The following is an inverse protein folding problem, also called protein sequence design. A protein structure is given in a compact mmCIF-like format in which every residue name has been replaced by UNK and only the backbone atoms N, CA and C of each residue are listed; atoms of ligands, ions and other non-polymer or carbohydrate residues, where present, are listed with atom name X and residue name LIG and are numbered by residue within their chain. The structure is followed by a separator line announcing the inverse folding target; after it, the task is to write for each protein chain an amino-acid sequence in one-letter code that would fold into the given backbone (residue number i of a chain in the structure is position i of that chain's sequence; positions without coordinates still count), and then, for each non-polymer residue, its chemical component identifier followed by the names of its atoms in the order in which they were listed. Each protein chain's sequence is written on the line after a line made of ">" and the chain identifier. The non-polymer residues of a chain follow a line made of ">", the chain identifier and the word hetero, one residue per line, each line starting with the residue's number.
data_IF_578610922525
#
_entry.id   IF_578610922525
#
_cell.length_a   1.000
_cell.length_b   1.000
_cell.length_c   1.000
_cell.angle_alpha   90.00
_cell.angle_beta   90.00
_cell.angle_gamma   90.00
#
_symmetry.space_group_name_H-M   'P 1'
#
loop_
_entity.id
_entity.type
_entity.pdbx_description
1 polymer ?
#
# COMPACT_ATOMS: atom_id res chain seq x y z
N UNK A 1 5.11 11.74 -15.91
CA UNK A 1 5.16 11.59 -16.93
C UNK A 1 6.21 10.60 -17.34
N UNK A 2 5.36 9.77 -18.88
CA UNK A 2 5.48 9.12 -19.14
C UNK A 2 5.99 9.26 -21.09
N UNK A 3 7.43 9.06 -21.08
CA UNK A 3 7.92 9.59 -22.21
C UNK A 3 7.57 8.16 -23.17
N UNK A 4 7.88 7.14 -22.68
CA UNK A 4 7.35 6.03 -23.83
C UNK A 4 6.09 5.58 -23.75
N UNK A 5 4.68 6.12 -23.12
CA UNK A 5 3.49 6.08 -23.87
C UNK A 5 3.21 4.99 -22.84
N UNK A 6 3.28 4.28 -21.85
CA UNK A 6 2.84 3.33 -21.13
C UNK A 6 1.93 3.39 -20.26
N UNK A 7 1.59 4.60 -19.78
CA UNK A 7 0.24 4.65 -18.86
C UNK A 7 -0.39 5.92 -18.38
N UNK A 8 0.31 7.07 -19.82
CA UNK A 8 -0.31 8.19 -19.35
C UNK A 8 0.35 9.27 -19.09
N UNK A 9 0.22 10.76 -19.25
CA UNK A 9 1.13 11.98 -18.39
C UNK A 9 -0.12 12.24 -18.52
N UNK A 10 0.04 13.53 -16.48
CA UNK A 10 -1.22 14.08 -16.11
C UNK A 10 -0.49 14.53 -14.98
N UNK A 11 -0.92 15.55 -14.63
CA UNK A 11 -0.89 16.62 -13.66
C UNK A 11 -1.71 15.98 -12.18
N UNK A 12 -0.75 15.24 -11.57
CA UNK A 12 -1.57 14.65 -9.59
C UNK A 12 -2.15 15.90 -9.53
N UNK A 13 -2.88 15.34 -8.38
CA UNK A 13 -3.75 16.19 -7.08
C UNK A 13 -2.97 17.15 -6.69
N UNK A 14 -1.44 17.20 -6.08
CA UNK A 14 -1.16 18.30 -6.07
C UNK A 14 -0.36 18.22 -4.40
N UNK A 15 -1.13 17.08 -4.34
CA UNK A 15 -0.80 16.77 -2.86
C UNK A 15 0.11 16.04 -2.15
N UNK A 16 0.91 15.41 -2.48
CA UNK A 16 2.33 15.19 -2.39
C UNK A 16 3.39 15.71 -3.88
N UNK A 17 4.34 16.33 -3.23
CA UNK A 17 5.22 16.76 -3.46
C UNK A 17 6.25 16.21 -4.67
N UNK A 18 5.86 15.32 -5.24
CA UNK A 18 6.30 13.91 -5.83
C UNK A 18 6.19 13.97 -6.99
N UNK A 19 6.63 13.62 -8.00
CA UNK A 19 6.96 13.29 -9.74
C UNK A 19 7.19 11.69 -10.34
N UNK A 20 6.28 10.99 -10.29
CA UNK A 20 6.58 9.36 -10.89
C UNK A 20 6.82 9.69 -12.67
N UNK A 21 7.86 9.21 -12.68
CA UNK A 21 8.37 8.45 -14.18
C UNK A 21 7.92 7.19 -14.66
N UNK A 22 6.86 6.85 -15.70
CA UNK A 22 6.98 5.44 -15.54
C UNK A 22 8.20 5.18 -16.85
N UNK A 23 8.43 3.84 -16.38
CA UNK A 23 9.51 3.33 -17.27
C UNK A 23 8.86 1.98 -18.05
N UNK A 24 10.08 1.20 -18.90
CA UNK A 24 9.24 0.01 -19.68
C UNK A 24 9.36 -0.99 -18.89
N UNK A 25 9.97 -0.69 -18.07
CA UNK A 25 10.77 -2.35 -17.23
C UNK A 25 9.45 -2.23 -15.51
N UNK A 26 8.75 -3.63 -15.77
CA UNK A 26 7.79 -3.30 -14.49
C UNK A 26 8.56 -4.09 -13.47
N UNK A 27 8.68 -3.30 -12.19
CA UNK A 27 8.77 -3.67 -11.10
C UNK A 27 7.68 -4.63 -10.75
N UNK A 28 7.93 -6.04 -10.17
CA UNK A 28 7.39 -7.00 -9.65
C UNK A 28 8.05 -7.77 -8.95
N UNK A 29 7.80 -7.14 -7.52
CA UNK A 29 8.37 -8.20 -6.83
C UNK A 29 7.15 -7.74 -5.29
N UNK A 30 7.76 -9.07 -4.26
CA UNK A 30 7.06 -9.33 -2.99
C UNK A 30 8.26 -8.47 -2.05
N UNK A 31 7.76 -7.77 -1.87
CA UNK A 31 8.63 -6.59 -0.62
C UNK A 31 8.32 -7.02 1.01
N UNK A 32 8.80 -6.70 1.54
CA UNK A 32 8.41 -6.41 3.53
C UNK A 32 9.30 -5.53 3.56
N UNK A 33 8.91 -4.36 4.61
CA UNK A 33 9.09 -2.98 4.62
C UNK A 33 8.61 -2.72 6.14
N UNK A 34 9.46 -1.77 6.59
CA UNK A 34 9.10 -1.29 8.38
C UNK A 34 8.68 0.46 7.66
N UNK A 35 7.53 1.20 8.27
CA UNK A 35 7.59 2.30 7.99
C UNK A 35 8.45 3.16 8.83
N UNK A 36 8.92 4.18 8.54
CA UNK A 36 9.49 4.91 9.58
C UNK A 36 8.62 6.01 10.91
N UNK A 37 8.68 6.98 11.08
CA UNK A 37 8.11 7.75 11.33
C UNK A 37 7.17 8.65 10.93
N UNK A 38 5.97 8.81 11.27
CA UNK A 38 4.34 9.06 10.41
C UNK A 38 4.42 9.42 11.30
N UNK A 39 3.36 10.79 10.92
CA UNK A 39 2.59 11.78 11.55
C UNK A 39 0.68 11.63 11.74
N UNK A 40 0.21 12.24 12.00
CA UNK A 40 -1.35 12.80 11.70
C UNK A 40 -1.75 11.39 12.13
N UNK A 41 -3.16 11.25 11.15
CA UNK A 41 -4.03 9.49 11.06
C UNK A 41 -2.68 8.56 10.64
N UNK A 42 -1.92 8.36 10.18
CA UNK A 42 -1.12 7.45 9.95
C UNK A 42 -0.41 7.10 10.68
N UNK A 43 -0.36 8.24 12.20
CA UNK A 43 1.01 7.80 13.13
C UNK A 43 1.12 6.26 13.59
N UNK A 44 0.01 6.09 13.98
CA UNK A 44 -0.21 4.47 14.50
C UNK A 44 0.72 3.18 13.83
N UNK A 45 1.18 3.67 12.63
CA UNK A 45 1.48 2.97 11.25
C UNK A 45 3.68 2.82 11.83
N UNK A 46 3.27 4.37 13.07
CA UNK A 46 4.91 4.40 12.70
C UNK A 46 5.68 2.99 13.31
N UNK A 47 6.75 2.91 12.47
CA UNK A 47 7.73 1.14 13.10
C UNK A 47 6.99 0.01 12.71
N UNK A 48 5.49 0.05 12.53
CA UNK A 48 5.18 -1.24 11.81
C UNK A 48 5.57 -1.47 10.43
N UNK A 49 6.31 -3.18 10.57
CA UNK A 49 6.59 -3.93 9.53
C UNK A 49 5.19 -4.08 8.77
N UNK A 50 5.20 -4.79 7.44
CA UNK A 50 4.33 -4.81 6.41
C UNK A 50 5.08 -5.94 5.41
N UNK A 51 4.13 -6.60 4.98
CA UNK A 51 4.39 -7.69 3.52
C UNK A 51 3.56 -7.42 2.54
N UNK A 52 3.93 -7.52 1.46
CA UNK A 52 2.98 -7.56 0.17
C UNK A 52 4.09 -7.02 -1.10
N UNK A 53 3.34 -6.80 -2.25
CA UNK A 53 4.10 -6.92 -3.54
C UNK A 53 3.96 -5.48 -4.15
N UNK A 54 4.61 -5.34 -4.67
CA UNK A 54 5.16 -4.25 -5.58
C UNK A 54 4.35 -4.92 -7.25
N UNK A 55 3.83 -4.05 -7.59
CA UNK A 55 3.56 -4.09 -9.32
C UNK A 55 3.36 -2.65 -10.68
N UNK A 56 4.12 -1.46 -10.42
CA UNK A 56 4.58 -0.57 -10.78
C UNK A 56 5.18 -0.64 -12.04
N UNK A 57 4.92 0.30 -12.87
CA UNK A 57 6.13 0.76 -14.34
C UNK A 57 6.84 2.23 -13.50
N UNK A 58 6.04 2.96 -12.50
CA UNK A 58 6.26 4.85 -12.15
C UNK A 58 7.55 4.12 -11.24
N UNK A 59 8.52 5.17 -11.52
CA UNK A 59 9.73 5.22 -10.66
C UNK A 59 9.15 6.65 -10.02
N UNK A 60 8.75 6.81 -8.43
CA UNK A 60 8.30 8.06 -7.88
C UNK A 60 9.62 8.72 -7.36
N UNK A 61 9.78 10.05 -7.42
CA UNK A 61 10.72 10.67 -6.85
C UNK A 61 10.55 11.92 -6.28
N UNK A 62 11.08 12.98 -5.49
CA UNK A 62 10.64 14.03 -4.84
C UNK A 62 10.99 15.15 -6.17
N UNK A 63 9.77 15.89 -6.38
CA UNK A 63 9.79 16.38 -7.52
C UNK A 63 11.05 17.94 -7.07
N UNK A 64 12.18 18.19 -7.93
CA UNK A 64 13.06 19.13 -7.67
C UNK A 64 12.82 20.93 -7.43
N UNK A 65 11.73 21.25 -8.10
CA UNK A 65 11.38 22.56 -8.15
C UNK A 65 10.05 22.75 -6.74
N UNK A 66 10.07 21.62 -6.37
CA UNK A 66 8.83 21.93 -5.01
C UNK A 66 10.03 21.49 -4.27
N UNK A 67 10.86 20.84 -3.79
CA UNK A 67 12.04 20.94 -2.99
C UNK A 67 12.67 22.02 -2.76
N UNK A 68 12.97 23.10 -4.26
CA UNK A 68 13.99 23.88 -3.97
C UNK A 68 12.54 25.23 -3.07
N UNK A 69 11.24 25.21 -2.75
CA UNK A 69 10.34 25.45 -2.26
C UNK A 69 10.29 25.71 -0.79
N UNK A 70 10.95 24.41 -0.36
CA UNK A 70 10.95 23.67 0.59
C UNK A 70 9.49 22.99 0.79
N UNK A 71 9.12 22.28 -0.21
CA UNK A 71 7.83 21.73 -0.09
C UNK A 71 8.36 20.02 -0.53
N UNK A 72 8.84 18.93 0.66
CA UNK A 72 9.64 18.15 0.58
C UNK A 72 8.60 16.57 1.19
N UNK A 73 8.28 15.93 0.52
CA UNK A 73 7.79 14.64 1.01
C UNK A 73 8.93 13.83 2.01
N UNK A 74 8.12 13.12 2.92
CA UNK A 74 8.92 12.80 4.36
C UNK A 74 8.67 11.32 3.55
N UNK A 75 9.87 10.91 2.73
CA UNK A 75 9.75 9.26 2.77
C UNK A 75 10.04 8.22 3.89
N UNK A 76 8.98 7.83 4.24
CA UNK A 76 8.75 7.10 5.41
C UNK A 76 8.82 5.37 4.95
N UNK A 77 9.32 5.23 3.56
CA UNK A 77 9.78 3.61 3.50
C UNK A 77 10.88 4.02 2.45
N UNK A 78 12.17 3.35 2.26
CA UNK A 78 12.82 3.71 0.95
C UNK A 78 12.11 3.58 -0.63
N UNK A 79 12.14 4.49 -1.59
CA UNK A 79 11.67 4.08 -2.28
C UNK A 79 10.31 3.34 -2.82
N UNK A 80 9.38 3.52 -1.75
CA UNK A 80 8.08 2.81 -1.47
C UNK A 80 7.15 3.04 -1.02
N UNK A 81 7.25 4.35 -0.29
CA UNK A 81 5.76 4.92 0.75
C UNK A 81 6.56 6.82 0.90
N UNK A 82 5.80 7.73 0.87
CA UNK A 82 6.24 8.94 1.21
C UNK A 82 4.78 9.24 1.99
N UNK A 83 5.04 10.26 3.03
CA UNK A 83 3.92 11.02 3.50
C UNK A 83 3.65 12.74 3.39
N UNK A 84 3.25 13.41 3.31
CA UNK A 84 3.50 14.76 2.80
C UNK A 84 3.37 15.56 4.12
N UNK A 85 4.28 16.78 4.25
CA UNK A 85 4.59 17.44 5.60
C UNK A 85 3.64 17.60 6.91
N UNK A 86 2.15 18.03 6.15
CA UNK A 86 0.87 17.83 7.01
C UNK A 86 0.42 16.59 7.51
N UNK A 87 1.21 15.32 6.84
CA UNK A 87 0.47 14.05 8.00
C UNK A 87 -0.53 13.58 7.32
N UNK A 88 -1.28 13.97 6.34
CA UNK A 88 -2.27 13.60 6.20
C UNK A 88 -2.65 12.50 4.87
N UNK A 89 -1.56 12.96 4.01
CA UNK A 89 -1.36 12.47 2.84
C UNK A 89 -0.16 11.27 3.22
N UNK A 90 -0.77 9.87 2.99
CA UNK A 90 0.45 8.51 2.33
C UNK A 90 -0.04 8.27 0.90
N UNK A 91 1.12 7.97 0.41
CA UNK A 91 1.33 7.54 -0.89
C UNK A 91 1.86 6.12 -0.57
N UNK A 92 2.26 5.32 -1.38
CA UNK A 92 2.74 3.50 -0.90
C UNK A 92 2.26 2.84 -2.00
N UNK A 93 3.50 2.21 -2.31
CA UNK A 93 3.60 0.95 -3.34
C UNK A 93 3.22 -0.15 -3.61
N UNK A 94 3.66 -0.60 -1.86
CA UNK A 94 3.01 -1.65 -1.65
C UNK A 94 1.71 -2.17 -1.77
N UNK A 95 1.20 -3.68 -2.38
CA UNK A 95 -0.10 -3.94 -2.39
C UNK A 95 -0.46 -5.05 -1.47
N UNK A 96 -1.46 -4.97 -0.92
CA UNK A 96 -1.62 -6.16 0.03
C UNK A 96 -1.84 -5.21 1.44
N UNK A 97 -1.34 -4.23 1.72
CA UNK A 97 -0.95 -3.34 2.51
C UNK A 97 -2.20 -3.75 3.79
N UNK A 98 -3.34 -3.81 3.53
CA UNK A 98 -4.61 -3.54 3.95
C UNK A 98 -5.08 -5.44 4.66
N UNK A 99 -4.30 -6.82 4.01
CA UNK A 99 -4.52 -7.87 4.43
C UNK A 99 -3.35 -7.85 4.73
N UNK A 100 -2.46 -7.35 5.78
CA UNK A 100 -1.60 -7.55 6.52
C UNK A 100 -2.01 -7.34 8.08
N UNK A 101 -2.12 -7.91 9.08
CA UNK A 101 -3.08 -8.17 10.34
C UNK A 101 -2.02 -6.84 10.78
N UNK A 102 -0.97 -6.75 11.02
CA UNK A 102 -0.07 -5.27 11.68
C UNK A 102 -0.34 -4.41 11.73
N UNK A 103 -0.64 -4.30 9.76
CA UNK A 103 -1.11 -2.66 9.68
C UNK A 103 -2.81 -2.69 9.82
N UNK A 104 -3.67 -3.52 9.88
CA UNK A 104 -5.30 -3.63 10.30
C UNK A 104 -5.22 -3.30 11.75
N UNK A 105 -4.32 -4.29 12.81
CA UNK A 105 -4.62 -3.79 13.97
C UNK A 105 -4.19 -2.39 14.37
N UNK A 106 -2.70 -2.27 13.89
CA UNK A 106 -2.35 -0.56 14.21
C UNK A 106 -2.99 0.37 13.73
N UNK A 107 -4.31 0.52 12.70
CA UNK A 107 -4.68 1.24 12.29
C UNK A 107 -6.24 1.20 12.98
N UNK A 108 -7.04 -0.01 13.09
CA UNK A 108 -8.34 0.13 13.15
C UNK A 108 -8.25 -0.65 14.95
N UNK A 109 -7.41 -1.18 15.64
CA UNK A 109 -6.99 -1.93 16.74
C UNK A 109 -7.80 -3.64 16.40
N UNK A 110 -7.04 -4.02 17.96
CA UNK A 110 -6.73 -5.69 17.47
C UNK A 110 -8.18 -6.52 17.28
N UNK A 111 -9.19 -5.99 17.26
CA UNK A 111 -10.74 -6.51 16.79
C UNK A 111 -11.33 -6.15 15.61
N UNK A 112 -10.07 -5.53 14.52
CA UNK A 112 -9.85 -5.51 12.98
C UNK A 112 -9.94 -6.97 12.25
N UNK A 113 -11.47 -6.97 11.73
CA UNK A 113 -11.37 -8.27 11.63
C UNK A 113 -9.86 -8.54 9.95
N UNK A 114 -9.36 -9.65 10.05
CA UNK A 114 -8.38 -10.06 9.29
C UNK A 114 -8.54 -10.15 8.23
N UNK A 115 -7.95 -10.50 7.13
CA UNK A 115 -7.94 -11.25 6.29
C UNK A 115 -8.49 -12.74 6.27
N UNK A 116 -7.68 -13.68 6.98
CA UNK A 116 -7.93 -15.15 7.47
C UNK A 116 -8.82 -14.94 8.01
N UNK A 117 -9.36 -14.48 9.13
CA UNK A 117 -10.63 -14.24 9.78
C UNK A 117 -11.94 -14.12 8.75
N UNK A 118 -11.96 -13.01 8.00
CA UNK A 118 -12.34 -13.24 6.68
C UNK A 118 -12.70 -14.14 6.11
N UNK A 119 -11.76 -14.98 5.70
CA UNK A 119 -11.89 -15.99 4.92
C UNK A 119 -12.22 -17.24 5.94
N UNK A 120 -12.10 -17.17 6.90
CA UNK A 120 -12.76 -18.53 7.82
C UNK A 120 -14.13 -18.10 8.27
N UNK A 121 -14.14 -16.64 7.94
CA UNK A 121 -15.70 -16.28 8.61
C UNK A 121 -16.83 -16.63 7.05
N UNK A 122 -16.10 -16.86 5.87
CA UNK A 122 -16.79 -17.30 4.57
C UNK A 122 -17.20 -18.72 4.50
N UNK A 123 -16.17 -19.31 5.13
CA UNK A 123 -15.63 -20.83 4.74
C UNK A 123 -17.22 -21.64 5.51
N UNK A 124 -17.11 -20.96 6.64
CA UNK A 124 -17.85 -21.20 7.83
C UNK A 124 -19.41 -20.77 7.56
N UNK A 125 -19.16 -19.48 6.99
CA UNK A 125 -20.99 -19.54 5.86
C UNK A 125 -21.29 -20.28 4.91
N UNK A 126 -20.72 -21.05 4.16
CA UNK A 126 -20.07 -21.71 2.90
C UNK A 126 -21.22 -23.36 3.71
N UNK A 127 -20.09 -24.04 5.01
CA UNK A 127 -20.64 -25.05 5.62
C UNK A 127 -21.67 -25.27 6.32
N UNK A 128 -22.27 -24.18 6.81
CA UNK A 128 -23.43 -24.01 7.03
C UNK A 128 -25.00 -23.68 6.03
N UNK A 129 -24.55 -23.40 5.45
CA UNK A 129 -25.55 -23.05 3.90
C UNK A 129 -25.49 -24.11 2.93
N UNK A 130 -24.69 -24.71 2.20
CA UNK A 130 -24.00 -25.59 1.05
C UNK A 130 -24.08 -26.96 1.63
N UNK A 131 -24.78 -27.86 1.09
CA UNK A 131 -24.81 -29.25 0.79
C UNK A 131 -23.09 -29.48 1.98
N UNK A 132 -23.12 -30.56 2.69
CA UNK A 132 -21.76 -30.83 3.11
C UNK A 132 -20.76 -31.74 2.14
N UNK A 133 -19.32 -31.15 2.60
CA UNK A 133 -18.39 -31.86 1.65
C UNK A 133 -18.03 -30.82 0.58
N UNK A 134 -18.81 -29.84 0.09
CA UNK A 134 -18.95 -28.68 -0.90
C UNK A 134 -17.36 -28.61 -0.91
N UNK A 135 -16.56 -27.79 -0.01
CA UNK A 135 -15.36 -27.12 -0.31
C UNK A 135 -14.22 -28.56 0.21
N UNK A 136 -14.81 -29.74 0.31
CA UNK A 136 -13.56 -30.77 0.06
C UNK A 136 -13.52 -31.08 -1.19
N UNK A 137 -14.95 -30.97 -2.18
CA UNK A 137 -15.13 -31.46 -3.25
C UNK A 137 -13.88 -30.53 -4.12
N UNK A 138 -13.79 -29.17 -4.15
CA UNK A 138 -12.77 -28.41 -4.89
C UNK A 138 -11.50 -28.33 -4.46
N UNK A 139 -11.07 -29.19 -3.53
CA UNK A 139 -9.73 -29.40 -3.41
C UNK A 139 -9.40 -30.96 -3.62
N UNK A 140 -9.82 -31.62 -4.21
CA UNK A 140 -9.59 -32.94 -5.01
C UNK A 140 -9.34 -32.99 -6.56
#
# INVERSE_FOLDING_TARGET
>A
IDPEGIDGNGPGLGLLPLVTVFEPAKTVRHTSAAFGPLAGAWAPLSGVAACGYEIHHGQTAQHPAMAAKGDVAREVMPGIAWQNPAGNVLGVYLHGLFEDTAVLHALFGAQAPTLDAVFDGLADGVAQHFEPGVLDALIA
#
